data_IF_013574270247
#
_entry.id   IF_013574270247
#
_cell.length_a   1.000
_cell.length_b   1.000
_cell.length_c   1.000
_cell.angle_alpha   90.00
_cell.angle_beta   90.00
_cell.angle_gamma   90.00
#
_symmetry.space_group_name_H-M   'P 1'
#
loop_
_entity.id
_entity.type
_entity.pdbx_description
1 polymer ?
#
# COMPACT_ATOMS: atom_id res chain seq x y z
N UNK A 1 10.73 -81.41 -27.51
CA UNK A 1 11.33 -80.27 -28.12
C UNK A 1 11.37 -78.39 -27.63
N UNK A 2 12.17 -78.12 -26.78
CA UNK A 2 12.26 -76.75 -26.75
C UNK A 2 12.79 -76.06 -27.87
N UNK A 3 12.67 -74.70 -27.93
CA UNK A 3 12.07 -73.65 -27.52
C UNK A 3 11.58 -72.25 -28.27
N UNK A 4 10.74 -71.20 -27.73
CA UNK A 4 10.69 -70.51 -27.11
C UNK A 4 10.68 -69.20 -28.67
N UNK A 5 9.69 -68.34 -28.71
CA UNK A 5 9.99 -66.81 -29.49
C UNK A 5 9.25 -65.76 -28.24
N UNK A 6 10.24 -64.97 -27.58
CA UNK A 6 9.75 -63.56 -27.05
C UNK A 6 9.01 -62.77 -27.93
N UNK A 7 8.19 -61.76 -27.54
CA UNK A 7 8.29 -60.33 -27.53
C UNK A 7 6.92 -59.51 -26.52
N UNK A 8 7.39 -59.17 -25.00
CA UNK A 8 7.02 -57.92 -24.88
C UNK A 8 5.56 -56.88 -24.84
N UNK A 9 5.09 -56.72 -24.18
CA UNK A 9 3.62 -56.21 -24.42
C UNK A 9 4.55 -54.96 -23.01
N UNK A 10 4.86 -54.12 -23.63
CA UNK A 10 4.94 -52.20 -22.58
C UNK A 10 4.15 -52.65 -21.99
N UNK A 11 3.84 -52.67 -20.87
CA UNK A 11 3.25 -52.25 -19.90
C UNK A 11 3.78 -50.18 -19.63
N UNK A 12 2.94 -49.68 -20.27
CA UNK A 12 2.89 -47.90 -19.56
C UNK A 12 2.27 -47.96 -18.81
N UNK A 13 2.60 -47.57 -17.94
CA UNK A 13 1.66 -47.10 -16.34
C UNK A 13 2.25 -45.61 -16.06
N UNK A 14 0.74 -45.01 -16.42
CA UNK A 14 1.11 -43.73 -16.33
C UNK A 14 0.85 -42.96 -14.91
N UNK A 15 1.95 -42.63 -14.44
CA UNK A 15 2.10 -42.28 -13.21
C UNK A 15 1.58 -40.49 -13.24
N UNK A 16 0.80 -40.63 -12.65
CA UNK A 16 -0.21 -39.17 -12.54
C UNK A 16 0.52 -38.89 -10.76
N UNK A 17 1.65 -38.06 -10.91
CA UNK A 17 1.87 -37.18 -9.25
C UNK A 17 1.41 -36.23 -9.46
N UNK A 18 0.02 -36.57 -8.32
CA UNK A 18 -0.36 -34.98 -8.20
C UNK A 18 0.32 -34.45 -6.95
N UNK A 19 1.05 -33.33 -7.51
CA UNK A 19 1.99 -32.87 -6.55
C UNK A 19 0.63 -31.67 -5.87
N UNK A 20 0.11 -32.03 -4.71
CA UNK A 20 -0.26 -30.93 -3.99
C UNK A 20 0.53 -29.86 -3.48
N UNK A 21 0.62 -28.74 -3.78
CA UNK A 21 1.38 -27.86 -3.08
C UNK A 21 0.60 -27.41 -2.46
N UNK A 22 0.54 -28.00 -0.78
CA UNK A 22 0.51 -27.02 0.62
C UNK A 22 0.84 -25.60 0.35
N UNK A 23 0.11 -24.65 0.12
CA UNK A 23 0.60 -23.51 0.65
C UNK A 23 0.20 -23.58 2.26
N UNK A 24 1.34 -23.54 2.86
CA UNK A 24 1.82 -23.68 4.38
C UNK A 24 1.52 -21.78 4.64
N UNK A 25 -0.49 -21.56 4.89
CA UNK A 25 -0.06 -20.07 5.41
C UNK A 25 0.71 -20.02 6.55
N UNK A 26 2.12 -19.23 5.89
CA UNK A 26 2.75 -18.22 7.39
C UNK A 26 2.07 -17.85 8.45
N UNK A 27 1.20 -18.41 9.21
CA UNK A 27 0.77 -17.38 10.39
C UNK A 27 2.09 -16.89 10.85
N UNK A 28 1.62 -15.49 11.17
CA UNK A 28 2.97 -14.57 12.00
C UNK A 28 3.62 -15.31 13.66
N UNK A 29 4.14 -15.36 13.23
CA UNK A 29 5.03 -15.68 14.92
C UNK A 29 4.15 -15.00 15.93
N UNK A 30 3.39 -15.64 16.79
CA UNK A 30 2.60 -15.06 18.16
C UNK A 30 3.79 -14.30 19.16
N UNK A 31 5.02 -14.36 18.79
CA UNK A 31 5.67 -13.68 20.20
C UNK A 31 6.77 -12.00 19.83
N UNK A 32 6.53 -11.60 18.70
CA UNK A 32 6.84 -10.32 18.83
C UNK A 32 6.28 -9.47 19.78
N UNK A 33 7.00 -8.88 20.49
CA UNK A 33 6.33 -7.64 21.41
C UNK A 33 6.12 -6.86 21.07
N UNK A 34 4.19 -7.30 21.25
CA UNK A 34 3.41 -6.52 20.87
C UNK A 34 3.98 -4.53 21.18
N UNK A 35 3.64 -4.18 20.32
CA UNK A 35 4.44 -2.73 20.03
C UNK A 35 3.04 -1.40 19.96
N UNK A 36 3.22 -0.89 21.00
CA UNK A 36 2.28 0.27 20.83
C UNK A 36 1.76 0.75 19.80
N UNK A 37 0.70 0.80 19.35
CA UNK A 37 0.35 2.03 18.41
C UNK A 37 0.55 3.28 18.37
N UNK A 38 0.94 3.08 17.06
CA UNK A 38 1.94 4.93 17.18
C UNK A 38 2.05 5.46 15.45
N UNK A 39 1.47 6.56 15.51
CA UNK A 39 1.82 7.64 14.51
C UNK A 39 3.19 7.77 14.05
N UNK A 40 3.74 7.48 13.13
CA UNK A 40 5.24 7.35 12.95
C UNK A 40 5.80 8.82 12.06
N UNK A 41 6.75 9.53 12.35
CA UNK A 41 7.55 10.82 12.04
C UNK A 41 8.25 10.09 10.64
N UNK A 42 8.98 11.18 10.06
CA UNK A 42 10.05 10.71 9.09
C UNK A 42 11.13 9.84 9.62
N UNK A 43 11.97 10.57 10.93
CA UNK A 43 12.77 9.64 11.37
C UNK A 43 12.44 8.04 11.70
N UNK A 44 10.94 7.91 11.93
CA UNK A 44 10.65 5.96 12.16
C UNK A 44 10.76 5.83 10.99
N UNK A 45 10.47 6.34 10.13
CA UNK A 45 9.79 5.40 8.51
C UNK A 45 11.65 5.18 7.91
N UNK A 46 12.36 5.74 8.33
CA UNK A 46 13.66 6.07 7.66
C UNK A 46 14.41 4.44 7.09
N UNK A 47 14.23 3.83 8.08
CA UNK A 47 14.42 2.53 7.82
C UNK A 47 13.24 1.71 7.26
N UNK A 48 12.27 1.59 6.81
CA UNK A 48 11.57 1.10 6.04
C UNK A 48 11.47 1.71 4.74
N UNK A 49 11.18 2.65 4.50
CA UNK A 49 10.76 3.67 3.64
C UNK A 49 11.49 3.73 2.34
N UNK A 50 11.25 2.91 0.87
CA UNK A 50 12.10 2.50 -0.18
C UNK A 50 12.50 3.64 -0.76
N UNK A 51 13.47 3.79 -0.99
CA UNK A 51 14.37 5.29 -1.65
C UNK A 51 13.88 5.76 -3.15
N UNK A 52 13.79 4.20 -3.55
CA UNK A 52 12.57 4.45 -4.84
C UNK A 52 11.65 3.60 -5.25
N UNK A 53 10.61 3.66 -5.73
CA UNK A 53 9.35 3.26 -5.89
C UNK A 53 9.06 3.06 -7.32
N UNK A 54 8.71 2.16 -8.25
CA UNK A 54 8.35 1.72 -8.97
C UNK A 54 6.17 2.47 -9.12
N UNK A 55 5.97 2.86 -10.58
CA UNK A 55 5.03 3.49 -10.56
C UNK A 55 4.40 3.54 -12.10
N UNK A 56 3.75 2.84 -13.00
CA UNK A 56 3.72 3.29 -14.05
C UNK A 56 4.73 3.36 -15.10
N UNK A 57 5.26 1.74 -15.16
CA UNK A 57 6.57 2.11 -16.21
C UNK A 57 7.87 2.55 -15.60
N UNK A 58 7.55 3.50 -14.51
CA UNK A 58 8.65 4.50 -14.43
C UNK A 58 9.43 4.17 -12.96
N UNK A 59 10.35 4.42 -12.44
CA UNK A 59 10.89 4.75 -10.91
C UNK A 59 10.68 5.98 -10.70
N UNK A 60 10.55 6.22 -9.45
CA UNK A 60 10.03 7.45 -8.88
C UNK A 60 11.09 7.40 -7.37
N UNK A 61 11.61 8.85 -6.79
CA UNK A 61 12.38 8.67 -5.86
C UNK A 61 11.30 9.48 -5.25
N UNK A 62 11.80 9.01 -4.10
CA UNK A 62 11.07 9.03 -2.37
C UNK A 62 11.47 9.84 -1.85
N UNK A 63 10.32 11.21 -0.97
CA UNK A 63 10.98 12.04 -0.03
C UNK A 63 10.92 11.89 1.08
N UNK A 64 11.58 11.10 1.62
CA UNK A 64 11.43 10.52 3.04
C UNK A 64 11.01 11.88 3.87
N UNK A 65 12.01 12.89 4.08
CA UNK A 65 11.66 13.97 4.79
C UNK A 65 10.19 14.00 4.85
N UNK A 66 9.47 13.99 4.14
CA UNK A 66 7.64 14.27 3.18
C UNK A 66 6.82 12.81 3.91
N UNK A 67 7.13 12.28 4.74
CA UNK A 67 6.71 10.57 4.89
C UNK A 67 5.58 10.81 6.21
N UNK A 68 4.57 10.48 6.63
CA UNK A 68 4.32 9.73 7.70
C UNK A 68 3.21 8.32 7.26
N UNK A 69 2.93 7.80 8.79
CA UNK A 69 2.07 6.42 8.78
C UNK A 69 1.59 5.94 10.16
N UNK A 70 1.41 5.13 10.28
CA UNK A 70 1.28 4.59 11.30
C UNK A 70 1.54 3.23 11.49
N UNK A 71 1.78 2.52 12.79
CA UNK A 71 2.43 1.13 13.36
C UNK A 71 1.24 0.60 13.86
N UNK A 72 0.71 -0.22 13.72
CA UNK A 72 -0.79 -1.19 14.28
C UNK A 72 0.41 -1.80 15.31
N UNK A 73 -0.68 -1.93 16.62
CA UNK A 73 -0.39 -2.98 18.01
C UNK A 73 0.29 -4.51 17.31
N UNK A 74 -0.27 -4.75 16.52
CA UNK A 74 0.03 -5.57 15.47
C UNK A 74 1.08 -5.93 14.78
N UNK A 75 2.10 -5.18 14.82
CA UNK A 75 3.14 -4.80 14.13
C UNK A 75 3.21 -4.22 12.26
N UNK A 76 1.99 -4.28 12.13
CA UNK A 76 1.58 -3.84 10.88
C UNK A 76 1.23 -2.48 10.50
N UNK A 77 1.93 -1.99 9.04
CA UNK A 77 1.95 -0.53 8.46
C UNK A 77 1.40 -0.14 7.70
N UNK A 78 1.01 1.17 7.66
CA UNK A 78 0.26 1.85 6.97
C UNK A 78 1.15 3.62 6.87
N UNK A 79 1.52 3.82 5.61
CA UNK A 79 2.12 5.06 5.60
C UNK A 79 2.28 5.32 4.10
N UNK A 80 2.81 6.63 3.67
CA UNK A 80 2.79 7.50 2.42
C UNK A 80 4.32 8.58 2.56
N UNK A 81 4.44 8.28 1.42
CA UNK A 81 5.55 9.28 1.05
C UNK A 81 5.33 10.11 0.05
N UNK A 82 5.87 11.06 -0.06
CA UNK A 82 6.01 12.12 -1.27
C UNK A 82 6.94 11.68 -2.53
N UNK A 83 6.25 11.38 -3.66
CA UNK A 83 7.56 11.11 -4.51
C UNK A 83 7.98 12.53 -5.74
N UNK A 84 9.08 12.13 -6.04
CA UNK A 84 9.54 12.89 -7.54
C UNK A 84 8.63 12.52 -8.51
N UNK A 85 7.61 13.08 -9.23
CA UNK A 85 6.89 13.02 -10.17
C UNK A 85 7.39 13.79 -11.00
N UNK A 86 8.42 14.38 -11.20
CA UNK A 86 8.83 15.70 -12.23
C UNK A 86 8.84 14.64 -14.10
N UNK A 87 9.20 13.52 -13.95
CA UNK A 87 9.62 12.98 -14.78
C UNK A 87 8.23 12.11 -15.73
N UNK A 88 6.71 11.82 -15.03
CA UNK A 88 5.34 11.57 -15.59
C UNK A 88 4.74 12.66 -16.27
N UNK A 89 4.38 12.21 -17.37
CA UNK A 89 2.90 13.15 -17.80
C UNK A 89 1.99 13.93 -17.01
N UNK A 90 1.86 15.11 -17.23
CA UNK A 90 1.30 16.53 -16.21
C UNK A 90 -0.38 15.80 -15.57
N UNK A 91 -1.19 14.93 -16.42
CA UNK A 91 -2.25 13.93 -16.33
C UNK A 91 -2.01 13.41 -14.95
N UNK A 92 -0.54 12.57 -14.49
CA UNK A 92 -0.27 11.86 -13.86
C UNK A 92 0.28 12.08 -12.45
N UNK A 93 1.11 13.09 -12.74
CA UNK A 93 1.97 14.22 -12.22
C UNK A 93 0.65 15.27 -11.01
N UNK A 94 -0.34 15.30 -11.58
CA UNK A 94 -1.59 15.59 -10.99
C UNK A 94 -2.29 14.81 -9.93
N UNK A 95 -2.04 13.73 -10.24
CA UNK A 95 -2.99 12.36 -9.17
C UNK A 95 -2.08 11.94 -7.97
N UNK A 96 -0.66 11.51 -9.09
CA UNK A 96 0.26 10.72 -8.55
C UNK A 96 1.45 11.24 -7.66
N UNK A 97 1.52 12.11 -6.39
CA UNK A 97 1.91 13.14 -5.83
C UNK A 97 2.97 12.26 -4.55
N UNK A 98 1.97 11.16 -3.88
CA UNK A 98 2.76 10.55 -2.81
C UNK A 98 2.74 9.13 -3.55
N UNK A 99 3.39 8.04 -2.80
CA UNK A 99 3.82 6.32 -2.80
C UNK A 99 2.74 6.20 -1.59
N UNK A 100 1.68 5.32 -1.77
CA UNK A 100 0.64 4.88 -0.31
C UNK A 100 0.84 3.05 -0.42
N UNK A 101 1.67 3.01 0.69
CA UNK A 101 1.80 1.47 1.70
C UNK A 101 0.55 1.14 2.43
N UNK A 102 0.04 0.16 2.23
CA UNK A 102 -0.71 -0.20 4.04
C UNK A 102 -0.69 -2.20 3.29
N UNK A 103 -0.31 -2.62 4.85
CA UNK A 103 -0.40 -3.61 4.88
C UNK A 103 -1.41 -4.59 5.02
N UNK A 104 -2.60 -3.97 5.66
CA UNK A 104 -4.04 -3.84 6.22
C UNK A 104 -5.18 -3.70 5.74
N UNK A 105 -6.15 -4.55 5.26
CA UNK A 105 -7.43 -3.43 4.68
C UNK A 105 -7.30 -2.23 5.52
N UNK A 106 -7.87 -1.67 4.57
CA UNK A 106 -8.05 -0.12 5.17
C UNK A 106 -9.61 0.41 4.59
N UNK A 107 -9.93 1.59 5.72
CA UNK A 107 -11.19 2.59 4.75
C UNK A 107 -10.77 3.98 5.06
N UNK A 108 -10.84 4.41 3.74
CA UNK A 108 -10.65 5.63 3.07
C UNK A 108 -11.72 6.47 2.68
N UNK A 109 -12.44 7.50 3.46
CA UNK A 109 -13.57 8.40 3.33
C UNK A 109 -14.47 7.22 2.79
N UNK A 110 -14.84 6.29 3.43
CA UNK A 110 -15.75 4.93 3.22
C UNK A 110 -15.65 3.72 1.85
N UNK A 111 -14.06 4.62 1.11
CA UNK A 111 -14.21 2.95 0.08
C UNK A 111 -12.93 2.27 1.14
N UNK A 112 -13.45 0.62 0.84
CA UNK A 112 -12.09 -0.31 0.71
C UNK A 112 -11.08 0.10 0.13
N UNK A 113 -10.10 0.14 0.92
CA UNK A 113 -8.59 -0.47 0.13
C UNK A 113 -7.97 -1.90 0.86
N UNK A 114 -7.75 -2.37 0.03
CA UNK A 114 -7.05 -3.80 0.42
C UNK A 114 -5.86 -3.42 0.60
N UNK A 115 -5.02 -4.21 1.53
CA UNK A 115 -3.36 -4.38 1.31
C UNK A 115 -2.57 -4.11 -0.14
N UNK A 116 -1.88 -3.71 -0.29
CA UNK A 116 -0.76 -2.77 -1.39
C UNK A 116 -0.07 -2.04 -1.36
N UNK A 117 0.32 -1.95 -2.54
CA UNK A 117 0.76 -0.17 -2.86
C UNK A 117 0.01 0.18 -3.78
N UNK A 118 -0.21 1.95 -3.76
CA UNK A 118 -1.14 2.84 -4.52
C UNK A 118 -0.25 3.89 -4.58
N UNK A 119 -0.44 4.57 -5.59
CA UNK A 119 -0.23 5.92 -5.98
C UNK A 119 -1.75 6.58 -5.57
N UNK A 120 -0.98 8.25 -4.79
CA UNK A 120 -2.15 9.09 -4.42
C UNK A 120 -2.05 10.54 -4.23
N UNK A 121 -3.02 11.14 -4.32
CA UNK A 121 -2.71 12.56 -4.18
C UNK A 121 -4.11 13.55 -3.94
N UNK A 122 -3.76 14.95 -3.95
CA UNK A 122 -4.87 15.85 -4.09
C UNK A 122 -5.27 16.66 -5.08
N UNK A 123 -6.24 16.34 -5.85
CA UNK A 123 -6.51 16.94 -7.00
C UNK A 123 -7.55 18.22 -6.16
N UNK A 124 -7.65 19.12 -7.05
CA UNK A 124 -8.54 20.23 -7.51
C UNK A 124 -9.98 20.20 -8.04
N UNK A 125 -10.72 20.09 -7.90
CA UNK A 125 -11.94 19.95 -8.51
C UNK A 125 -13.12 21.20 -7.88
N UNK A 126 -14.43 21.47 -8.87
CA UNK A 126 -14.72 22.35 -8.81
C UNK A 126 -15.71 22.78 -7.32
N UNK A 127 -16.00 21.47 -6.82
CA UNK A 127 -16.54 21.60 -5.47
C UNK A 127 -15.69 21.23 -4.18
N UNK A 128 -14.41 21.47 -4.43
CA UNK A 128 -13.47 21.04 -3.10
C UNK A 128 -11.86 20.62 -3.78
N UNK A 129 -11.45 20.09 -3.07
CA UNK A 129 -9.85 19.20 -3.28
C UNK A 129 -10.48 17.62 -2.80
N UNK A 130 -10.29 16.71 -3.72
CA UNK A 130 -10.32 15.46 -4.20
C UNK A 130 -9.18 14.79 -3.50
N UNK A 131 -9.44 13.88 -2.54
CA UNK A 131 -8.26 12.56 -2.25
C UNK A 131 -8.41 11.51 -3.81
N UNK A 132 -7.46 11.54 -4.07
CA UNK A 132 -7.57 10.01 -5.14
C UNK A 132 -6.53 8.88 -4.81
N UNK A 133 -6.78 7.96 -5.23
CA UNK A 133 -6.20 6.84 -4.77
C UNK A 133 -6.00 5.92 -6.47
N UNK A 134 -4.85 5.49 -6.83
CA UNK A 134 -4.32 5.22 -7.91
C UNK A 134 -4.07 3.63 -7.67
N UNK A 135 -4.30 2.33 -8.69
CA UNK A 135 -3.00 1.34 -8.51
C UNK A 135 -2.01 1.63 -9.23
N UNK A 136 -0.97 1.08 -9.37
CA UNK A 136 0.49 1.26 -9.44
C UNK A 136 0.41 1.07 -11.18
N UNK A 137 -0.30 0.80 -11.68
CA UNK A 137 -0.57 0.96 -13.22
C UNK A 137 -1.35 2.46 -13.67
N UNK A 138 -1.17 3.43 -12.82
CA UNK A 138 -2.03 4.98 -12.67
C UNK A 138 -3.33 4.44 -13.31
N UNK A 139 -4.23 3.83 -12.85
CA UNK A 139 -5.87 3.84 -13.38
C UNK A 139 -5.89 4.20 -11.44
N UNK A 140 -7.34 5.41 -11.62
CA UNK A 140 -8.11 5.79 -10.99
C UNK A 140 -8.64 4.17 -9.93
N UNK A 141 -8.97 4.15 -8.96
CA UNK A 141 -9.52 3.12 -7.78
C UNK A 141 -10.54 3.91 -7.20
N UNK A 142 -10.57 5.15 -6.91
CA UNK A 142 -11.40 5.78 -5.93
C UNK A 142 -11.37 7.12 -5.99
N UNK A 143 -12.00 8.57 -5.75
CA UNK A 143 -11.80 9.85 -5.00
C UNK A 143 -12.70 9.58 -4.54
N UNK A 144 -12.70 10.40 -3.12
CA UNK A 144 -13.27 10.79 -2.10
C UNK A 144 -12.81 12.14 -1.80
N UNK A 145 -13.46 12.83 -1.36
CA UNK A 145 -13.64 14.44 -0.80
C UNK A 145 -12.11 14.40 0.42
N UNK A 146 -10.95 15.15 0.58
CA UNK A 146 -10.47 15.80 1.22
C UNK A 146 -11.03 17.05 1.86
N UNK A 147 -10.47 17.57 3.35
CA UNK A 147 -10.72 18.36 3.99
C UNK A 147 -9.81 19.54 3.81
N UNK A 148 -9.99 20.38 4.09
CA UNK A 148 -8.92 21.73 4.25
C UNK A 148 -8.95 22.33 5.17
N UNK A 149 -8.03 22.04 6.07
CA UNK A 149 -7.83 22.28 7.43
C UNK A 149 -7.11 23.83 7.89
N UNK A 150 -8.00 24.94 7.78
CA UNK A 150 -7.20 26.00 7.76
C UNK A 150 -6.78 26.17 9.19
N UNK A 151 -7.41 25.46 10.47
CA UNK A 151 -6.60 25.78 11.56
C UNK A 151 -5.46 25.20 11.63
N UNK A 152 -5.03 24.11 10.73
CA UNK A 152 -3.74 23.02 10.76
C UNK A 152 -2.71 24.26 10.80
N UNK A 153 -1.52 23.70 12.03
CA UNK A 153 -0.16 25.12 11.90
C UNK A 153 1.12 24.52 11.72
N UNK A 154 1.44 25.06 10.57
CA UNK A 154 3.21 24.29 10.17
C UNK A 154 2.68 23.11 9.69
N UNK A 155 2.05 23.12 8.67
CA UNK A 155 1.49 22.09 7.65
C UNK A 155 3.01 21.94 6.94
N UNK A 156 3.36 20.28 7.29
CA UNK A 156 5.10 20.30 6.13
C UNK A 156 3.61 19.29 5.02
N UNK A 157 4.77 18.99 3.37
CA UNK A 157 4.29 18.96 2.29
C UNK A 157 3.35 17.09 2.10
N UNK A 158 3.64 16.57 3.18
CA UNK A 158 2.74 15.17 3.96
C UNK A 158 3.17 14.96 4.77
N UNK A 159 2.22 14.51 5.81
CA UNK A 159 2.45 14.20 7.13
C UNK A 159 1.06 13.37 7.51
N UNK A 160 1.16 12.12 8.03
CA UNK A 160 -0.13 11.81 9.58
C UNK A 160 -0.24 11.99 10.28
N UNK A 161 -1.12 12.15 11.20
CA UNK A 161 -1.81 12.67 12.43
C UNK A 161 -2.65 12.00 12.64
N UNK A 162 -3.19 11.86 14.19
CA UNK A 162 -4.04 11.77 14.64
C UNK A 162 -5.37 12.17 14.49
N UNK A 163 -6.18 11.30 14.12
CA UNK A 163 -7.82 12.09 14.14
C UNK A 163 -8.89 12.59 15.15
N UNK A 164 -9.89 12.40 14.97
CA UNK A 164 -10.60 13.46 16.41
C UNK A 164 -10.50 12.04 17.14
N UNK A 165 -10.97 10.84 16.60
CA UNK A 165 -11.50 9.49 16.92
C UNK A 165 -10.51 8.82 17.06
N UNK A 166 -10.11 8.12 18.16
CA UNK A 166 -9.30 6.87 18.69
C UNK A 166 -9.30 5.88 17.15
N UNK A 167 -8.52 5.32 16.68
CA UNK A 167 -8.18 4.54 15.63
C UNK A 167 -8.90 5.27 14.16
N UNK A 168 -9.00 6.64 14.13
CA UNK A 168 -8.70 7.71 12.85
C UNK A 168 -7.26 8.14 12.61
N UNK A 169 -6.57 8.57 11.80
CA UNK A 169 -5.77 8.83 11.33
C UNK A 169 -6.01 9.98 9.94
N UNK A 170 -5.37 10.92 10.05
CA UNK A 170 -5.24 11.98 9.05
C UNK A 170 -4.04 11.88 8.14
N UNK A 171 -3.77 11.82 6.66
CA UNK A 171 -2.80 11.51 5.85
C UNK A 171 -3.14 12.87 5.57
N UNK A 172 -2.84 14.08 5.61
CA UNK A 172 -2.20 15.38 4.92
C UNK A 172 -1.35 15.60 3.93
N UNK A 173 -2.10 16.41 2.97
CA UNK A 173 -0.85 17.06 1.69
C UNK A 173 -0.95 18.24 1.99
N UNK A 174 -0.22 19.18 2.69
CA UNK A 174 -0.18 20.13 3.31
C UNK A 174 -1.42 20.76 4.21
N UNK A 175 -2.30 21.29 3.65
CA UNK A 175 -3.87 21.52 4.43
C UNK A 175 -4.66 20.93 4.40
N UNK A 176 -4.84 19.85 2.91
CA UNK A 176 -5.70 18.96 2.84
C UNK A 176 -5.56 17.70 3.57
N UNK A 177 -6.20 17.11 3.54
CA UNK A 177 -6.26 15.97 4.62
C UNK A 177 -7.69 14.99 4.18
N UNK A 178 -7.16 13.70 4.15
CA UNK A 178 -8.41 12.72 4.24
C UNK A 178 -8.55 11.83 5.79
N UNK A 179 -9.52 11.65 6.03
CA UNK A 179 -9.07 10.50 6.99
C UNK A 179 -9.16 8.57 7.04
N UNK A 180 -8.67 8.06 7.46
CA UNK A 180 -8.32 6.77 7.16
C UNK A 180 -8.59 5.80 8.65
N UNK A 181 -8.57 4.42 8.33
CA UNK A 181 -8.85 3.70 9.49
C UNK A 181 -9.04 2.28 9.07
N UNK A 182 -8.35 1.72 9.74
CA UNK A 182 -8.13 0.54 9.52
C UNK A 182 -9.51 -0.57 9.68
N UNK A 183 -9.88 -1.19 8.98
CA UNK A 183 -11.14 -1.83 8.38
C UNK A 183 -11.70 -2.76 9.33
N UNK A 184 -12.34 -3.25 9.96
CA UNK A 184 -12.89 -4.12 11.11
C UNK A 184 -12.78 -5.23 11.27
#
# INVERSE_FOLDING_TARGET
MKPSIRSRIALSALVIAVFAFEVAAQTPSPNAPAQPEAVLHPADLAKILPSSVFFRGQSATTQARNSGGIRYSDGYFTFAALVDNSGYSTGIQEKYQAYFITEVPITIGGHALAPGAYGTGVIKNASGPQFVVLDIGAHDLFTTDAVNDAKFRRPTPLQVTEGETPGKYRLYFGRNYVEFERAK
#
